data_IF_331923534539
#
_entry.id   IF_331923534539
#
_cell.length_a   1.000
_cell.length_b   1.000
_cell.length_c   1.000
_cell.angle_alpha   90.00
_cell.angle_beta   90.00
_cell.angle_gamma   90.00
#
_symmetry.space_group_name_H-M   'P 1'
#
loop_
_entity.id
_entity.type
_entity.pdbx_description
1 polymer ?
#
# COMPACT_ATOMS: atom_id res chain seq x y z
N UNK A 1 22.25 39.63 1.25
CA UNK A 1 21.29 39.40 0.49
C UNK A 1 22.15 38.38 -0.57
N UNK A 2 21.85 37.45 -0.15
CA UNK A 2 22.02 36.00 -1.53
C UNK A 2 21.28 35.49 -0.98
N UNK A 3 20.04 35.00 -2.00
CA UNK A 3 18.72 34.40 -2.06
C UNK A 3 19.73 33.00 -2.79
N UNK A 4 19.81 31.69 -1.89
CA UNK A 4 19.87 30.64 -2.39
C UNK A 4 18.59 30.40 -3.06
N UNK A 5 18.55 29.80 -3.85
CA UNK A 5 17.43 28.72 -4.51
C UNK A 5 17.61 27.84 -3.81
N UNK A 6 16.40 27.41 -3.63
CA UNK A 6 16.20 26.13 -2.95
C UNK A 6 15.53 25.33 -4.23
N UNK A 7 17.05 24.65 -4.82
CA UNK A 7 16.32 23.48 -5.89
C UNK A 7 16.06 22.71 -5.46
N UNK A 8 14.96 22.25 -5.30
CA UNK A 8 13.76 20.76 -5.46
C UNK A 8 14.97 19.48 -6.02
N UNK A 9 15.05 18.73 -4.97
CA UNK A 9 15.77 17.49 -5.56
C UNK A 9 14.64 16.68 -6.28
N UNK A 10 15.65 15.82 -8.17
CA UNK A 10 14.91 15.67 -8.63
C UNK A 10 13.67 14.73 -8.44
N UNK A 11 12.59 14.59 -8.83
CA UNK A 11 11.45 13.74 -8.72
C UNK A 11 11.81 12.23 -9.65
N UNK A 12 12.89 11.51 -9.24
CA UNK A 12 13.18 10.27 -9.45
C UNK A 12 11.96 9.15 -9.54
N UNK A 13 11.11 8.98 -10.57
CA UNK A 13 9.99 8.22 -10.91
C UNK A 13 10.50 6.80 -10.67
N UNK A 14 10.92 6.58 -9.56
CA UNK A 14 10.82 5.00 -9.14
C UNK A 14 9.64 4.52 -9.25
N UNK A 15 9.42 3.64 -10.23
CA UNK A 15 8.29 2.81 -10.49
C UNK A 15 8.68 1.55 -9.86
N UNK A 16 7.68 1.43 -8.21
CA UNK A 16 8.29 0.56 -7.37
C UNK A 16 7.23 -0.38 -7.61
N UNK A 17 7.41 -1.27 -8.53
CA UNK A 17 6.68 -2.54 -8.57
C UNK A 17 6.93 -3.57 -7.59
N UNK A 18 5.80 -3.50 -6.60
CA UNK A 18 5.96 -4.51 -5.77
C UNK A 18 6.01 -5.95 -6.69
N UNK A 19 6.65 -6.40 -6.95
CA UNK A 19 7.11 -8.05 -8.13
C UNK A 19 5.50 -8.45 -7.32
N UNK A 20 4.62 -8.70 -8.46
CA UNK A 20 3.63 -10.08 -8.02
C UNK A 20 4.33 -11.36 -7.17
N UNK A 21 4.05 -11.98 -6.01
CA UNK A 21 4.63 -12.85 -5.68
C UNK A 21 4.83 -14.69 -6.36
N UNK A 22 3.65 -14.39 -7.28
CA UNK A 22 3.36 -14.95 -8.47
C UNK A 22 4.17 -14.75 -9.81
N UNK A 23 5.10 -15.77 -10.16
CA UNK A 23 5.72 -15.24 -11.66
C UNK A 23 4.13 -15.57 -12.50
N UNK A 24 4.27 -14.55 -13.39
CA UNK A 24 3.40 -14.50 -14.81
C UNK A 24 3.13 -15.92 -15.51
N UNK A 25 4.89 -16.81 -15.27
CA UNK A 25 4.66 -18.30 -16.20
C UNK A 25 4.11 -18.74 -15.29
N UNK A 26 3.67 -18.99 -14.20
CA UNK A 26 2.89 -19.63 -13.21
C UNK A 26 1.11 -19.89 -13.48
N UNK A 27 1.49 -18.55 -13.78
CA UNK A 27 -0.21 -17.97 -13.75
C UNK A 27 -0.47 -18.96 -15.30
N UNK A 28 -0.23 -18.77 -16.19
CA UNK A 28 0.26 -19.31 -17.41
C UNK A 28 0.16 -21.00 -17.67
N UNK A 29 1.28 -21.53 -16.63
CA UNK A 29 0.84 -23.03 -16.28
C UNK A 29 -0.36 -23.19 -15.58
N UNK A 30 -0.83 -22.74 -14.67
CA UNK A 30 -2.24 -22.89 -14.23
C UNK A 30 -3.41 -22.95 -14.77
N UNK A 31 -3.61 -22.05 -15.69
CA UNK A 31 -4.42 -21.75 -16.66
C UNK A 31 -4.55 -23.00 -17.86
N UNK A 32 -3.42 -23.65 -18.58
CA UNK A 32 -2.96 -24.18 -19.13
C UNK A 32 -3.84 -25.69 -18.43
N UNK A 33 -3.01 -26.41 -17.37
CA UNK A 33 -3.23 -27.20 -16.94
C UNK A 33 -5.22 -27.49 -16.61
N UNK A 34 -5.94 -26.28 -16.23
CA UNK A 34 -7.47 -26.30 -15.83
C UNK A 34 -8.00 -26.26 -17.22
N UNK A 35 -6.94 -25.89 -17.95
CA UNK A 35 -8.03 -26.26 -19.30
C UNK A 35 -7.57 -27.92 -20.32
N UNK A 36 -6.60 -27.75 -19.80
CA UNK A 36 -6.52 -29.48 -20.37
C UNK A 36 -7.56 -30.21 -18.91
N UNK A 37 -7.51 -29.91 -18.01
CA UNK A 37 -8.71 -30.50 -17.15
C UNK A 37 -9.65 -30.64 -17.37
N UNK A 38 -10.10 -29.47 -18.05
CA UNK A 38 -11.03 -29.51 -18.33
C UNK A 38 -11.97 -30.51 -19.79
N UNK A 39 -10.78 -30.22 -19.98
CA UNK A 39 -10.71 -31.12 -21.78
C UNK A 39 -10.85 -32.66 -21.32
N UNK A 40 -10.41 -33.23 -20.16
CA UNK A 40 -10.12 -34.25 -19.96
C UNK A 40 -11.70 -34.90 -19.01
N UNK A 41 -12.00 -33.65 -18.35
CA UNK A 41 -13.34 -33.84 -17.17
C UNK A 41 -14.44 -34.39 -17.88
N UNK A 42 -14.57 -33.25 -19.30
CA UNK A 42 -15.78 -33.00 -20.38
C UNK A 42 -15.63 -34.29 -21.12
N UNK A 43 -14.92 -35.11 -21.53
CA UNK A 43 -14.69 -36.15 -22.09
C UNK A 43 -15.47 -37.39 -21.31
N UNK A 44 -14.83 -37.04 -19.85
CA UNK A 44 -15.37 -38.41 -18.80
C UNK A 44 -17.04 -38.42 -18.95
N UNK A 45 -17.13 -37.06 -18.36
CA UNK A 45 -18.98 -36.35 -18.50
C UNK A 45 -19.54 -37.02 -19.44
N UNK A 46 -18.88 -36.72 -21.10
CA UNK A 46 -19.92 -37.36 -22.33
C UNK A 46 -20.05 -38.99 -22.23
N UNK A 47 -18.76 -39.81 -21.95
CA UNK A 47 -18.86 -40.96 -22.61
C UNK A 47 -19.22 -41.59 -21.18
N UNK A 48 -18.84 -41.50 -19.73
CA UNK A 48 -19.46 -42.35 -18.80
C UNK A 48 -20.24 -41.94 -17.76
N UNK A 49 -20.88 -40.62 -18.62
CA UNK A 49 -22.10 -39.61 -17.72
C UNK A 49 -21.91 -39.52 -16.65
N UNK A 50 -20.68 -39.44 -16.33
CA UNK A 50 -20.44 -39.08 -14.38
C UNK A 50 -19.73 -38.06 -14.27
N UNK A 51 -21.09 -36.73 -13.48
CA UNK A 51 -19.75 -35.80 -13.47
C UNK A 51 -18.92 -35.20 -12.26
N UNK A 52 -18.95 -36.29 -11.41
CA UNK A 52 -17.58 -36.62 -10.22
C UNK A 52 -16.39 -35.66 -10.79
N UNK A 53 -16.14 -36.17 -11.59
CA UNK A 53 -14.38 -35.37 -12.51
C UNK A 53 -14.22 -33.82 -12.89
N UNK A 54 -16.07 -33.56 -13.14
CA UNK A 54 -16.12 -32.36 -13.47
C UNK A 54 -16.47 -31.30 -11.68
N UNK A 55 -16.92 -32.10 -11.36
CA UNK A 55 -17.07 -31.08 -10.36
C UNK A 55 -15.98 -30.92 -9.37
N UNK A 56 -14.81 -31.99 -9.25
CA UNK A 56 -13.66 -31.90 -8.46
C UNK A 56 -12.56 -30.97 -8.93
N UNK A 57 -12.86 -31.03 -10.24
CA UNK A 57 -12.17 -29.94 -11.37
C UNK A 57 -12.39 -28.69 -10.91
N UNK A 58 -13.52 -28.01 -10.47
CA UNK A 58 -14.25 -26.93 -10.44
C UNK A 58 -13.92 -26.45 -9.32
N UNK A 59 -14.33 -27.56 -8.11
CA UNK A 59 -13.54 -27.41 -6.60
C UNK A 59 -11.77 -26.83 -6.18
N UNK A 60 -11.61 -27.79 -7.07
CA UNK A 60 -10.13 -27.66 -6.82
C UNK A 60 -9.27 -26.12 -7.32
N UNK A 61 -10.08 -25.28 -8.84
CA UNK A 61 -9.76 -24.37 -9.34
C UNK A 61 -10.47 -23.12 -8.68
N UNK A 62 -11.05 -23.43 -7.80
CA UNK A 62 -12.13 -22.42 -6.98
C UNK A 62 -11.35 -22.02 -5.96
N UNK A 63 -10.89 -23.40 -5.22
CA UNK A 63 -9.66 -23.08 -4.23
C UNK A 63 -8.38 -22.82 -4.26
N UNK A 64 -8.23 -23.37 -5.75
CA UNK A 64 -6.81 -22.21 -5.93
C UNK A 64 -6.69 -20.86 -6.41
N UNK A 65 -7.80 -20.35 -7.00
CA UNK A 65 -8.41 -19.20 -7.50
C UNK A 65 -8.69 -17.99 -6.42
N UNK A 66 -9.18 -18.75 -4.98
CA UNK A 66 -9.16 -18.09 -3.68
C UNK A 66 -7.67 -18.35 -3.17
N UNK A 67 -6.70 -18.95 -3.00
CA UNK A 67 -5.60 -18.97 -2.25
C UNK A 67 -4.67 -18.08 -3.48
N UNK A 68 -4.94 -17.68 -4.58
CA UNK A 68 -3.90 -16.79 -5.75
C UNK A 68 -4.44 -15.20 -5.59
N UNK A 69 -5.92 -15.26 -5.27
CA UNK A 69 -6.36 -14.02 -4.63
C UNK A 69 -5.89 -13.41 -3.02
N UNK A 70 -5.81 -14.53 -2.36
CA UNK A 70 -5.10 -14.01 -0.82
C UNK A 70 -3.87 -13.83 -0.93
N UNK A 71 -2.92 -14.41 -2.22
CA UNK A 71 -1.87 -14.04 -1.92
C UNK A 71 -1.43 -12.94 -2.81
N UNK A 72 -2.23 -12.61 -3.27
CA UNK A 72 -1.68 -11.04 -4.24
C UNK A 72 -2.37 -9.79 -3.34
N UNK A 73 -2.61 -9.84 -2.30
CA UNK A 73 -3.14 -8.90 -1.55
C UNK A 73 -1.76 -8.81 -0.88
N UNK A 74 -1.25 -7.77 -0.71
CA UNK A 74 -0.09 -7.35 0.26
C UNK A 74 -0.29 -7.95 1.53
N UNK A 75 -1.04 -8.49 2.42
CA UNK A 75 -1.17 -9.38 3.41
C UNK A 75 -0.02 -10.17 3.77
N UNK A 76 0.97 -10.61 3.31
CA UNK A 76 1.99 -11.14 3.66
C UNK A 76 3.12 -10.22 4.04
N UNK A 77 3.29 -9.56 3.37
CA UNK A 77 4.16 -8.17 3.77
C UNK A 77 3.49 -7.44 5.31
N UNK A 78 2.53 -7.33 5.16
CA UNK A 78 1.85 -6.55 6.05
C UNK A 78 1.76 -7.46 7.43
N UNK A 79 1.89 -8.94 7.30
CA UNK A 79 1.78 -9.34 8.61
C UNK A 79 3.18 -9.88 8.67
N UNK A 80 4.12 -9.77 7.84
CA UNK A 80 5.31 -10.20 8.29
C UNK A 80 6.17 -8.65 9.02
N UNK A 81 5.82 -7.70 8.53
CA UNK A 81 6.01 -6.63 9.56
C UNK A 81 5.21 -6.67 11.15
N UNK A 82 3.85 -7.01 10.90
CA UNK A 82 3.49 -7.60 12.20
C UNK A 82 3.54 -8.56 13.18
N UNK A 83 4.11 -9.09 12.42
CA UNK A 83 5.16 -10.87 13.10
C UNK A 83 6.13 -10.35 13.84
N UNK A 84 6.63 -9.58 12.97
CA UNK A 84 8.33 -9.59 13.15
C UNK A 84 8.22 -8.97 14.81
N UNK A 85 9.46 -9.17 15.66
CA UNK A 85 8.89 -8.63 17.10
C UNK A 85 10.21 -7.27 17.22
N UNK A 86 9.55 -6.24 17.93
CA UNK A 86 10.31 -5.02 18.23
C UNK A 86 11.46 -5.46 18.62
N UNK A 87 12.56 -5.08 18.69
CA UNK A 87 13.94 -5.69 18.47
C UNK A 87 14.42 -4.24 19.74
N UNK A 88 15.22 -4.62 20.75
CA UNK A 88 15.52 -3.65 21.31
C UNK A 88 17.06 -3.34 20.78
N UNK A 89 17.07 -1.89 20.80
CA UNK A 89 17.92 -1.00 20.10
C UNK A 89 19.43 -1.53 21.33
N UNK A 90 19.41 -1.68 22.50
CA UNK A 90 20.18 -1.30 23.45
C UNK A 90 21.49 -2.71 23.03
N UNK A 91 20.72 -3.74 22.98
CA UNK A 91 20.98 -5.21 23.12
C UNK A 91 21.63 -5.13 21.37
N UNK A 92 20.84 -4.84 20.31
CA UNK A 92 21.21 -5.47 19.20
C UNK A 92 22.53 -5.32 18.48
N UNK A 93 22.80 -5.86 17.77
CA UNK A 93 23.97 -6.17 17.34
C UNK A 93 24.14 -5.44 15.97
N UNK A 94 25.51 -4.60 15.62
CA UNK A 94 26.00 -4.50 14.42
C UNK A 94 25.77 -5.20 13.28
N UNK A 95 24.73 -4.48 11.78
CA UNK A 95 24.82 -5.49 10.75
C UNK A 95 23.83 -6.54 10.53
N UNK A 96 22.74 -6.25 12.17
CA UNK A 96 21.27 -7.36 12.18
C UNK A 96 20.06 -6.54 11.93
N UNK A 97 19.77 -7.01 11.29
CA UNK A 97 18.33 -6.79 10.90
C UNK A 97 17.25 -6.78 12.04
N UNK A 98 16.83 -5.30 12.20
CA UNK A 98 16.47 -4.61 13.46
C UNK A 98 14.67 -4.52 12.76
N UNK A 99 13.31 -4.57 13.92
CA UNK A 99 12.36 -3.57 13.26
C UNK A 99 12.23 -3.09 14.66
N UNK A 100 11.75 -1.22 14.83
CA UNK A 100 11.52 -0.84 15.47
C UNK A 100 10.31 -0.29 15.11
N UNK A 101 10.01 0.53 16.71
CA UNK A 101 8.50 1.00 16.43
C UNK A 101 8.59 1.89 17.41
N UNK A 102 8.02 3.26 16.89
CA UNK A 102 7.78 4.36 17.87
C UNK A 102 7.74 6.01 16.92
N UNK A 103 7.86 7.05 17.56
CA UNK A 103 7.77 8.44 17.14
C UNK A 103 8.45 8.50 16.38
N UNK A 104 7.66 9.05 15.43
CA UNK A 104 9.22 9.41 14.34
C UNK A 104 9.20 11.31 14.43
N UNK A 105 10.32 11.53 14.13
CA UNK A 105 10.55 13.03 13.99
C UNK A 105 11.33 13.23 12.91
N UNK A 106 11.53 14.30 12.31
CA UNK A 106 11.86 15.02 10.57
C UNK A 106 13.49 15.31 11.31
N UNK A 107 14.35 14.85 10.30
CA UNK A 107 15.56 14.87 9.76
C UNK A 107 15.44 16.56 9.71
N UNK A 108 16.78 16.64 8.87
CA UNK A 108 17.23 17.99 8.39
C UNK A 108 15.95 18.58 7.35
N UNK A 109 15.23 17.67 6.80
CA UNK A 109 14.30 17.83 5.09
C UNK A 109 12.99 17.02 5.87
N UNK A 110 11.94 17.98 5.70
CA UNK A 110 10.51 17.43 6.18
C UNK A 110 9.75 17.31 4.55
N UNK A 111 8.92 16.37 4.07
CA UNK A 111 7.97 16.51 3.35
C UNK A 111 6.73 17.73 3.82
N UNK A 112 6.07 17.59 2.40
CA UNK A 112 4.99 18.30 2.41
C UNK A 112 3.35 17.38 1.39
N UNK A 113 2.68 16.79 2.02
CA UNK A 113 1.65 15.78 1.34
C UNK A 113 1.54 16.82 0.19
N UNK A 114 1.19 16.09 -1.15
CA UNK A 114 1.00 16.84 -2.69
C UNK A 114 -0.22 17.48 -2.54
N UNK A 115 -1.57 16.59 -2.27
CA UNK A 115 -2.95 17.58 -2.08
C UNK A 115 -3.65 18.07 -1.21
N UNK A 116 -3.62 17.54 -0.17
CA UNK A 116 -4.50 18.05 1.38
C UNK A 116 -3.11 18.98 1.91
N UNK A 117 -1.43 19.18 1.46
CA UNK A 117 -0.78 19.76 1.82
C UNK A 117 -0.39 19.81 3.63
N UNK A 118 -0.72 18.49 3.89
CA UNK A 118 0.16 18.13 4.86
C UNK A 118 1.45 18.23 5.53
N UNK A 119 1.77 19.02 6.72
CA UNK A 119 3.51 18.93 6.95
C UNK A 119 3.46 19.33 8.40
N UNK A 120 4.65 18.82 8.69
CA UNK A 120 6.13 18.28 8.29
C UNK A 120 5.48 16.49 8.29
N UNK A 121 5.88 15.90 7.03
CA UNK A 121 5.72 14.63 7.39
C UNK A 121 7.02 13.87 7.00
N UNK A 122 7.51 12.99 7.20
CA UNK A 122 8.90 11.95 6.81
C UNK A 122 7.85 11.45 5.54
N UNK A 123 7.20 10.78 5.23
CA UNK A 123 7.08 9.98 3.81
C UNK A 123 5.88 10.42 3.57
N UNK A 124 5.17 10.30 2.05
CA UNK A 124 4.20 10.49 1.50
C UNK A 124 4.29 9.90 0.09
N UNK A 125 2.85 10.11 -0.08
CA UNK A 125 2.43 8.93 -1.00
C UNK A 125 1.04 9.59 -1.72
N UNK A 126 1.18 9.58 -3.03
CA UNK A 126 -0.15 10.38 -3.79
C UNK A 126 -0.47 9.40 -5.18
N UNK A 127 -1.56 8.49 -5.42
CA UNK A 127 -1.70 7.66 -5.95
C UNK A 127 -3.12 8.52 -6.81
N UNK A 128 -3.17 8.64 -8.33
CA UNK A 128 -4.27 8.87 -9.04
C UNK A 128 -4.55 7.78 -10.18
N UNK A 129 -5.64 6.95 -9.64
CA UNK A 129 -6.19 5.52 -10.99
C UNK A 129 -7.05 6.98 -11.67
N UNK A 130 -7.29 6.37 -12.77
CA UNK A 130 -8.24 6.64 -14.20
C UNK A 130 -9.28 5.09 -14.19
N UNK A 131 -10.36 5.14 -14.74
CA UNK A 131 -11.29 4.43 -15.48
C UNK A 131 -10.65 4.37 -16.63
N UNK A 132 -10.73 3.21 -16.86
CA UNK A 132 -10.37 2.22 -18.38
C UNK A 132 -11.95 1.78 -18.96
N UNK A 133 -12.48 2.03 -19.49
CA UNK A 133 -13.05 1.28 -20.23
C UNK A 133 -13.16 0.06 -21.19
N UNK A 134 -13.30 -0.93 -20.74
CA UNK A 134 -13.17 -2.20 -21.70
C UNK A 134 -14.10 -1.92 -23.05
N UNK A 135 -13.92 -1.48 -24.09
CA UNK A 135 -14.62 -1.53 -25.08
C UNK A 135 -15.26 -3.05 -25.52
N UNK A 136 -16.10 -3.68 -25.80
CA UNK A 136 -16.05 -4.73 -26.09
C UNK A 136 -17.81 -4.40 -26.96
N UNK A 137 -17.92 -4.38 -28.22
CA UNK A 137 -19.43 -4.11 -28.66
C UNK A 137 -19.68 -5.37 -29.59
N UNK A 138 -20.22 -5.79 -29.58
CA UNK A 138 -22.35 -5.98 -29.02
C UNK A 138 -22.69 -7.04 -29.01
N UNK A 139 -23.13 -8.04 -27.86
CA UNK A 139 -24.80 -8.13 -28.27
C UNK A 139 -24.88 -9.04 -26.52
N UNK A 140 -25.80 -7.86 -25.66
CA UNK A 140 -26.74 -8.41 -24.70
C UNK A 140 -25.94 -8.60 -23.12
N UNK A 141 -26.61 -7.36 -22.59
CA UNK A 141 -26.98 -7.52 -21.38
C UNK A 141 -25.96 -7.49 -20.11
N UNK A 142 -25.72 -6.31 -19.61
CA UNK A 142 -25.17 -5.45 -18.22
C UNK A 142 -24.31 -7.04 -17.40
N UNK A 143 -23.07 -6.59 -17.73
CA UNK A 143 -22.06 -7.30 -16.75
C UNK A 143 -20.77 -6.58 -17.26
N UNK A 144 -20.65 -4.74 -17.00
CA UNK A 144 -19.38 -4.40 -16.96
C UNK A 144 -18.26 -4.55 -16.16
N UNK A 145 -17.26 -5.33 -16.85
CA UNK A 145 -15.77 -5.41 -15.87
C UNK A 145 -15.25 -4.09 -15.57
N UNK A 146 -15.37 -3.29 -14.63
CA UNK A 146 -14.80 -1.77 -14.46
C UNK A 146 -13.12 -1.94 -13.63
N UNK A 147 -12.38 -1.64 -14.94
CA UNK A 147 -11.19 -1.92 -14.31
C UNK A 147 -10.70 0.08 -13.81
N UNK A 148 -10.07 0.02 -12.60
CA UNK A 148 -9.28 1.34 -12.29
C UNK A 148 -7.72 0.93 -12.80
N UNK A 149 -6.80 2.03 -13.57
CA UNK A 149 -5.68 2.12 -13.89
C UNK A 149 -5.07 3.44 -12.95
N UNK A 150 -3.86 2.64 -12.51
CA UNK A 150 -3.06 3.83 -11.67
C UNK A 150 -2.46 4.61 -13.29
N UNK A 151 -2.84 6.03 -12.85
CA UNK A 151 -2.55 7.02 -14.11
C UNK A 151 -0.93 7.82 -13.83
N UNK A 152 -0.71 7.85 -12.15
CA UNK A 152 -0.23 8.69 -11.67
C UNK A 152 0.47 8.39 -10.32
N UNK A 153 1.28 8.20 -9.90
CA UNK A 153 1.92 8.04 -8.84
C UNK A 153 3.17 8.46 -8.27
N UNK A 154 3.29 9.04 -6.98
CA UNK A 154 4.51 9.97 -6.55
C UNK A 154 4.50 9.04 -4.89
N UNK A 155 5.69 8.79 -4.41
CA UNK A 155 5.92 8.65 -3.01
C UNK A 155 7.52 9.15 -2.92
N UNK A 156 7.21 9.64 -1.91
CA UNK A 156 8.75 10.65 -1.75
C UNK A 156 8.88 10.58 0.20
N UNK A 157 10.07 9.79 0.22
CA UNK A 157 10.72 9.85 1.60
C UNK A 157 11.59 10.71 1.80
N UNK A 158 12.21 10.76 3.12
CA UNK A 158 12.97 11.31 3.61
C UNK A 158 14.13 10.75 4.55
N UNK A 159 15.36 10.73 5.22
CA UNK A 159 16.22 10.64 6.46
C UNK A 159 15.27 11.25 7.45
N UNK A 160 14.98 9.92 8.19
CA UNK A 160 14.22 10.98 9.60
C UNK A 160 14.51 10.19 11.26
N UNK A 161 13.67 10.76 12.60
CA UNK A 161 14.67 9.96 13.23
C UNK A 161 13.07 9.31 13.87
N UNK A 162 13.61 7.84 14.00
CA UNK A 162 12.47 6.64 15.28
C UNK A 162 13.12 7.03 16.51
N UNK A 163 12.22 7.41 17.43
CA UNK A 163 12.71 6.81 18.55
C UNK A 163 11.65 5.57 19.12
N UNK A 164 12.49 5.06 19.67
CA UNK A 164 11.75 3.46 20.53
C UNK A 164 11.01 3.42 21.15
N UNK A 165 9.88 3.41 21.28
CA UNK A 165 9.00 3.22 21.88
C UNK A 165 9.27 2.62 23.57
N UNK A 166 10.08 1.31 23.64
CA UNK A 166 10.35 0.44 24.79
C UNK A 166 11.53 0.80 25.35
N UNK A 167 13.12 0.99 24.67
CA UNK A 167 13.97 1.53 25.12
C UNK A 167 14.15 3.30 25.09
N UNK A 168 13.19 3.77 24.49
CA UNK A 168 13.28 5.43 24.02
C UNK A 168 14.48 6.18 23.72
N UNK A 169 15.34 4.94 23.09
CA UNK A 169 16.54 4.97 22.18
C UNK A 169 15.91 5.99 20.83
N UNK A 170 16.87 7.02 20.44
CA UNK A 170 16.90 7.68 19.11
C UNK A 170 17.18 7.24 17.95
N UNK A 171 17.58 6.42 16.75
CA UNK A 171 17.88 5.96 15.82
C UNK A 171 17.65 6.84 14.67
N UNK A 172 18.59 6.95 13.62
CA UNK A 172 18.51 7.57 12.59
C UNK A 172 17.95 6.37 11.44
N UNK A 173 16.83 6.78 10.53
CA UNK A 173 16.54 6.10 9.31
C UNK A 173 16.91 6.41 8.06
N UNK A 174 17.54 6.01 7.64
CA UNK A 174 18.00 6.16 5.95
C UNK A 174 17.19 6.21 5.18
N UNK A 175 16.11 6.55 5.08
CA UNK A 175 14.99 6.38 3.50
C UNK A 175 14.76 7.94 2.66
N UNK A 176 16.05 8.68 3.20
CA UNK A 176 15.64 9.71 2.03
C UNK A 176 15.67 9.35 0.25
N UNK A 177 16.35 10.33 -0.49
CA UNK A 177 16.63 10.18 -2.07
C UNK A 177 17.83 9.10 -2.03
N UNK A 178 17.28 7.97 -2.86
CA UNK A 178 18.58 6.89 -3.52
C UNK A 178 18.43 5.89 -2.42
N UNK A 179 17.31 5.58 -1.04
CA UNK A 179 17.21 4.61 -0.65
C UNK A 179 15.88 3.62 -0.86
N UNK A 180 15.65 2.28 -1.17
CA UNK A 180 14.92 1.68 -1.31
C UNK A 180 13.36 1.68 -0.05
N UNK A 181 12.88 2.08 -0.19
CA UNK A 181 11.34 2.32 1.01
C UNK A 181 10.39 1.40 0.18
N UNK A 182 9.80 0.52 1.02
CA UNK A 182 8.92 -0.21 0.81
C UNK A 182 7.41 0.40 1.92
N UNK A 183 6.69 0.94 1.29
CA UNK A 183 5.70 1.54 2.25
C UNK A 183 4.64 0.35 2.65
N UNK A 184 4.33 0.48 3.86
CA UNK A 184 3.00 -0.17 4.29
C UNK A 184 1.88 0.58 4.84
N UNK A 185 1.40 1.24 4.22
CA UNK A 185 0.54 2.77 4.29
C UNK A 185 -0.60 2.31 3.73
N UNK A 186 -2.03 2.50 4.54
CA UNK A 186 -3.26 2.80 3.63
C UNK A 186 -3.17 4.11 2.96
N UNK A 187 -3.34 3.96 1.75
CA UNK A 187 -3.83 5.60 1.30
C UNK A 187 -5.34 6.17 1.75
N UNK A 188 -5.62 6.93 2.21
CA UNK A 188 -6.74 7.55 2.58
C UNK A 188 -7.25 7.90 0.97
N UNK A 189 -8.56 7.72 0.83
CA UNK A 189 -9.34 8.20 -0.48
C UNK A 189 -9.99 9.67 -0.40
N UNK A 190 -9.01 10.89 -1.06
CA UNK A 190 -9.65 12.18 -1.18
C UNK A 190 -10.84 12.37 -2.48
N UNK A 191 -10.97 11.75 -3.17
CA UNK A 191 -11.39 12.44 -4.39
C UNK A 191 -11.82 11.10 -5.18
N UNK A 192 -13.32 10.73 -5.54
CA UNK A 192 -13.58 10.05 -6.18
C UNK A 192 -14.97 11.03 -6.87
N UNK A 193 -14.42 10.89 -8.42
CA UNK A 193 -15.60 11.30 -9.48
C UNK A 193 -16.64 10.28 -9.70
N UNK A 194 -17.62 10.39 -10.03
CA UNK A 194 -18.65 9.37 -10.33
C UNK A 194 -19.18 9.87 -11.71
N UNK A 195 -19.85 8.81 -12.40
CA UNK A 195 -20.51 9.58 -13.79
C UNK A 195 -21.23 10.52 -14.14
N UNK A 196 -21.62 11.24 -12.76
CA UNK A 196 -22.42 12.85 -12.92
C UNK A 196 -21.48 13.53 -12.71
N UNK A 197 -20.24 13.33 -11.98
CA UNK A 197 -19.26 14.32 -11.53
C UNK A 197 -18.53 14.67 -12.14
N UNK A 198 -18.15 13.69 -12.77
CA UNK A 198 -16.34 13.61 -13.96
C UNK A 198 -16.30 14.85 -14.95
N UNK A 199 -17.87 15.25 -15.04
CA UNK A 199 -17.97 16.57 -16.20
C UNK A 199 -16.98 18.04 -15.35
N UNK A 200 -17.50 17.88 -13.75
CA UNK A 200 -17.11 18.76 -13.05
C UNK A 200 -16.43 18.74 -12.28
N UNK A 201 -14.68 18.56 -12.36
CA UNK A 201 -14.15 18.68 -11.42
C UNK A 201 -13.84 20.18 -10.93
N UNK A 202 -13.05 19.92 -9.09
CA UNK A 202 -13.00 20.93 -8.42
C UNK A 202 -11.48 22.16 -9.22
N UNK A 203 -11.56 23.17 -8.89
CA UNK A 203 -10.54 24.06 -8.90
C UNK A 203 -9.39 23.61 -8.37
N UNK A 204 -8.81 23.67 -7.61
CA UNK A 204 -7.92 22.85 -6.65
C UNK A 204 -7.63 22.12 -7.68
N UNK A 205 -8.74 20.79 -7.59
CA UNK A 205 -7.97 19.81 -8.32
C UNK A 205 -7.73 19.39 -9.72
N UNK A 206 -8.29 20.75 -10.75
CA UNK A 206 -7.86 20.91 -11.72
C UNK A 206 -6.85 21.56 -11.92
N UNK A 207 -5.94 22.53 -11.02
CA UNK A 207 -5.02 23.07 -10.78
C UNK A 207 -3.93 21.83 -10.53
N UNK A 208 -3.85 21.08 -9.52
CA UNK A 208 -2.74 19.46 -9.29
C UNK A 208 -3.15 19.10 -9.76
N UNK A 209 -3.70 18.53 -10.98
CA UNK A 209 -3.47 18.14 -12.46
C UNK A 209 -2.92 18.87 -13.49
N UNK A 210 -3.06 20.27 -13.77
CA UNK A 210 -1.89 20.96 -14.79
C UNK A 210 -0.71 21.01 -14.28
N UNK A 211 -0.32 21.46 -12.86
CA UNK A 211 0.55 21.47 -12.50
C UNK A 211 1.78 20.02 -12.11
N UNK A 212 1.65 18.51 -12.52
CA UNK A 212 1.87 17.51 -13.21
C UNK A 212 1.65 17.12 -14.37
N UNK A 213 1.32 18.10 -15.52
CA UNK A 213 1.04 17.61 -16.46
C UNK A 213 0.01 16.42 -16.85
N UNK A 214 -0.65 16.16 -15.99
CA UNK A 214 -1.86 15.34 -16.20
C UNK A 214 -3.20 15.93 -16.80
N UNK A 215 -3.33 15.49 -18.16
CA UNK A 215 -4.84 15.63 -18.55
C UNK A 215 -6.30 16.12 -17.76
N UNK A 216 -7.10 17.66 -17.28
CA UNK A 216 -7.65 17.88 -16.93
C UNK A 216 -9.35 17.38 -17.50
N UNK A 217 -9.01 16.33 -18.56
CA UNK A 217 -10.67 16.32 -18.98
C UNK A 217 -11.18 15.49 -17.84
N UNK A 218 -12.82 15.24 -19.01
CA UNK A 218 -13.53 15.02 -17.88
C UNK A 218 -13.54 13.54 -18.01
N UNK A 219 -13.14 12.61 -16.63
CA UNK A 219 -13.03 11.28 -16.71
C UNK A 219 -13.28 10.78 -15.28
N UNK A 220 -13.21 9.65 -15.13
CA UNK A 220 -13.39 8.69 -13.71
C UNK A 220 -11.76 8.46 -12.89
N UNK A 221 -11.76 8.97 -12.38
CA UNK A 221 -10.84 9.70 -11.31
C UNK A 221 -10.77 9.09 -9.92
N UNK A 222 -9.83 8.71 -9.40
CA UNK A 222 -10.02 8.74 -7.88
C UNK A 222 -8.43 8.44 -7.36
N UNK A 223 -8.37 9.97 -6.79
CA UNK A 223 -7.19 10.38 -6.13
C UNK A 223 -7.11 9.93 -4.39
N UNK A 224 -6.06 9.04 -4.09
CA UNK A 224 -6.03 8.85 -2.85
C UNK A 224 -4.41 9.29 -2.45
N UNK A 225 -4.45 9.88 -0.96
CA UNK A 225 -3.25 10.14 -0.51
C UNK A 225 -2.99 9.58 0.74
N UNK A 226 -1.24 9.03 1.16
CA UNK A 226 -1.23 9.02 2.62
C UNK A 226 0.10 9.89 2.61
N UNK A 227 0.09 9.51 4.19
CA UNK A 227 1.27 9.82 4.64
C UNK A 227 2.17 9.50 6.48
N UNK A 228 2.84 9.83 6.54
CA UNK A 228 3.36 9.46 7.71
C UNK A 228 3.73 11.13 8.39
N UNK A 229 3.17 11.64 8.88
CA UNK A 229 3.05 13.12 9.90
C UNK A 229 4.42 13.21 10.51
N UNK A 230 5.14 13.71 11.13
CA UNK A 230 5.95 13.91 12.55
C UNK A 230 5.18 13.67 13.71
N UNK A 231 5.69 13.02 15.08
CA UNK A 231 4.69 12.57 16.09
C UNK A 231 4.04 11.97 16.26
N UNK A 232 3.88 11.36 14.71
CA UNK A 232 3.05 9.81 14.37
C UNK A 232 3.79 8.35 15.39
N UNK A 233 3.14 7.48 15.24
CA UNK A 233 4.01 6.09 15.44
C UNK A 233 3.95 5.45 14.40
N UNK A 234 5.65 4.98 13.48
CA UNK A 234 5.29 4.01 13.36
C UNK A 234 6.69 3.13 13.51
N UNK A 235 6.13 1.64 12.01
CA UNK A 235 7.26 0.70 12.62
C UNK A 235 8.15 0.53 11.28
N UNK A 236 9.24 0.19 11.61
CA UNK A 236 10.84 0.44 10.33
C UNK A 236 11.03 -0.89 10.52
N UNK A 237 12.02 -1.85 9.77
CA UNK A 237 12.37 -3.21 9.32
C UNK A 237 13.45 -2.50 8.39
N UNK A 238 14.92 -2.33 9.01
CA UNK A 238 16.15 -2.44 8.31
C UNK A 238 17.06 -3.07 8.74
N UNK A 239 18.54 -2.89 8.52
CA UNK A 239 19.46 -3.46 9.40
C UNK A 239 20.59 -2.28 10.01
N UNK A 240 20.36 -2.64 11.24
CA UNK A 240 21.34 -1.56 12.40
C UNK A 240 22.75 -1.56 11.55
N UNK A 241 22.97 -0.26 11.50
CA UNK A 241 24.51 0.32 11.66
C UNK A 241 25.07 0.73 13.04
N UNK A 242 25.89 0.89 13.90
CA UNK A 242 26.40 1.10 15.29
C UNK A 242 27.51 1.61 14.86
N UNK A 243 27.71 2.93 14.82
CA UNK A 243 28.53 3.68 15.11
C UNK A 243 28.65 4.99 15.75
N UNK A 244 30.00 4.70 17.11
CA UNK A 244 30.36 5.43 17.41
C UNK A 244 29.20 6.49 18.35
N UNK A 245 28.13 5.62 18.96
CA UNK A 245 26.86 6.05 19.87
C UNK A 245 25.66 6.48 18.67
N UNK A 246 26.20 6.52 17.38
CA UNK A 246 25.17 6.80 16.35
C UNK A 246 24.30 5.42 15.83
N UNK A 247 23.70 5.34 16.14
CA UNK A 247 22.78 4.54 16.02
C UNK A 247 22.06 4.68 14.32
N UNK A 248 22.17 3.86 13.05
CA UNK A 248 21.70 4.65 11.75
C UNK A 248 20.84 3.09 11.44
N UNK A 249 19.46 3.05 10.90
CA UNK A 249 18.98 1.91 10.31
C UNK A 249 19.27 2.45 9.03
N UNK A 250 19.52 1.47 7.64
CA UNK A 250 19.81 1.49 6.44
C UNK A 250 18.78 0.51 6.28
N UNK A 251 18.80 0.70 4.36
CA UNK A 251 17.85 -0.40 3.65
C UNK A 251 18.94 -1.94 3.70
N UNK A 252 18.50 -3.07 3.79
CA UNK A 252 19.06 -4.61 3.67
C UNK A 252 19.95 -4.42 2.42
N UNK A 253 21.56 -4.50 2.82
CA UNK A 253 21.95 -5.05 1.45
C UNK A 253 21.46 -6.59 0.37
N UNK A 254 21.66 -7.08 1.28
CA UNK A 254 20.59 -8.65 0.45
C UNK A 254 19.28 -8.32 1.14
N UNK A 255 18.41 -9.28 -0.28
CA UNK A 255 17.29 -9.45 -0.11
C UNK A 255 16.71 -10.28 1.21
N UNK A 256 15.64 -9.92 1.52
CA UNK A 256 14.76 -10.37 2.79
C UNK A 256 14.01 -11.28 2.47
N UNK A 257 14.21 -12.30 2.68
CA UNK A 257 12.59 -13.33 2.34
C UNK A 257 11.77 -13.28 3.74
N UNK A 258 10.83 -12.81 3.66
CA UNK A 258 9.67 -13.01 4.77
C UNK A 258 9.40 -14.09 5.31
N UNK A 259 10.09 -15.22 5.02
CA UNK A 259 10.10 -16.85 5.12
C UNK A 259 8.88 -17.73 4.93
N UNK A 260 8.47 -18.68 5.30
CA UNK A 260 7.39 -19.77 4.77
C UNK A 260 6.57 -19.49 5.88
N UNK A 261 5.14 -18.50 5.20
CA UNK A 261 4.17 -18.68 6.10
C UNK A 261 2.59 -19.50 5.49
N UNK A 262 3.27 -20.51 5.85
CA UNK A 262 2.36 -21.64 5.47
C UNK A 262 0.94 -21.66 6.44
N UNK A 263 1.04 -21.63 7.22
CA UNK A 263 0.02 -22.10 8.24
C UNK A 263 -0.96 -20.64 8.13
N UNK A 264 -0.47 -20.00 7.50
CA UNK A 264 -1.18 -18.57 6.69
C UNK A 264 -1.62 -18.68 5.38
N UNK A 265 -1.43 -19.41 4.44
CA UNK A 265 -1.62 -19.54 3.23
C UNK A 265 -0.74 -18.85 2.21
N UNK A 266 0.11 -17.82 2.88
CA UNK A 266 0.84 -17.18 1.93
C UNK A 266 2.37 -17.52 1.31
N UNK A 267 2.48 -16.92 0.27
CA UNK A 267 3.79 -17.07 -0.76
C UNK A 267 5.01 -16.03 0.42
N UNK A 268 6.34 -16.91 0.23
CA UNK A 268 7.13 -15.78 0.99
C UNK A 268 7.22 -14.85 -0.33
N UNK A 269 7.41 -13.18 0.30
CA UNK A 269 7.96 -11.77 -0.17
C UNK A 269 9.24 -12.37 -0.21
N UNK A 270 9.86 -11.62 -1.11
CA UNK A 270 11.60 -11.21 -1.26
C UNK A 270 11.28 -9.52 -1.19
N UNK A 271 11.83 -9.23 0.05
CA UNK A 271 12.09 -7.80 -0.12
C UNK A 271 12.69 -7.50 0.00
N UNK A 272 13.02 -5.97 -0.85
CA UNK A 272 14.31 -5.05 -1.79
C UNK A 272 14.20 -3.76 -1.13
N UNK A 273 14.92 -3.22 0.26
CA UNK A 273 14.76 -2.31 0.98
C UNK A 273 14.36 -2.15 2.17
N UNK A 274 14.28 -0.92 2.98
CA UNK A 274 13.60 -0.78 4.15
C UNK A 274 12.34 -0.57 4.07
N UNK A 275 11.61 -1.15 5.26
CA UNK A 275 10.26 -1.22 5.13
C UNK A 275 9.93 -0.76 6.19
N UNK A 276 8.58 0.69 5.94
CA UNK A 276 8.01 1.35 7.04
C UNK A 276 6.87 1.16 6.45
N UNK A 277 6.03 1.24 7.93
CA UNK A 277 4.03 1.20 7.96
C UNK A 277 3.87 1.75 9.47
N UNK A 278 2.57 1.60 9.36
CA UNK A 278 2.02 2.06 10.94
C UNK A 278 1.29 0.56 11.58
N UNK A 279 2.07 0.97 12.55
CA UNK A 279 1.50 0.08 13.67
C UNK A 279 -0.14 -0.85 14.17
N UNK A 280 -0.03 -2.05 13.69
CA UNK A 280 -1.64 -1.64 14.04
C UNK A 280 -2.49 -1.53 15.55
N UNK A 281 -1.46 -0.71 16.53
CA UNK A 281 -2.04 -0.65 17.58
C UNK A 281 -2.09 1.13 17.65
N UNK A 282 -1.60 1.83 16.48
CA UNK A 282 -1.84 3.20 15.72
C UNK A 282 -3.20 3.34 14.90
N UNK A 283 -3.92 2.10 14.55
CA UNK A 283 -5.32 1.90 14.28
C UNK A 283 -6.23 2.83 14.86
N UNK A 284 -6.26 3.69 15.80
CA UNK A 284 -7.50 4.32 16.30
C UNK A 284 -7.03 5.42 16.48
N UNK A 285 -8.20 6.61 16.11
CA UNK A 285 -9.53 6.55 16.34
C UNK A 285 -10.39 6.27 15.44
N UNK A 286 -11.62 6.01 15.21
CA UNK A 286 -12.78 6.71 14.45
C UNK A 286 -13.40 6.86 15.65
N UNK A 287 -12.96 8.73 15.93
CA UNK A 287 -13.79 9.79 16.26
C UNK A 287 -14.54 10.56 14.77
N UNK A 288 -15.37 9.78 14.46
CA UNK A 288 -16.61 10.18 13.87
C UNK A 288 -17.86 9.47 14.72
N UNK A 289 -18.19 8.74 15.73
CA UNK A 289 -19.80 7.89 16.26
C UNK A 289 -19.89 9.33 17.36
N UNK A 290 -19.57 10.40 17.49
CA UNK A 290 -20.01 11.28 18.89
C UNK A 290 -20.84 12.34 17.69
N UNK A 291 -22.02 12.25 17.08
CA UNK A 291 -22.78 12.31 16.34
C UNK A 291 -24.14 11.90 16.38
N UNK A 292 -24.68 10.98 17.38
CA UNK A 292 -25.79 10.68 18.06
C UNK A 292 -25.99 10.59 19.63
N UNK A 293 -25.48 11.71 20.03
CA UNK A 293 -25.72 11.99 21.49
C UNK A 293 -27.04 13.61 21.53
N UNK A 294 -26.82 14.57 20.09
CA UNK A 294 -27.40 15.76 20.10
C UNK A 294 -28.11 15.52 19.57
N UNK A 295 -28.77 14.83 18.85
CA UNK A 295 -30.03 14.41 18.05
C UNK A 295 -31.70 14.29 18.77
N UNK A 296 -31.24 13.93 20.38
CA UNK A 296 -32.17 13.41 21.06
C UNK A 296 -32.93 14.00 22.35
N UNK A 297 -32.21 15.45 23.11
CA UNK A 297 -32.73 16.39 23.80
C UNK A 297 -33.13 18.08 23.30
N UNK A 298 -32.96 17.47 22.16
CA UNK A 298 -33.69 19.11 21.32
C UNK A 298 -35.02 18.86 20.72
N UNK A 299 -35.99 17.50 21.06
CA UNK A 299 -37.25 17.27 20.78
C UNK A 299 -37.95 17.57 22.11
N UNK A 300 -37.95 17.42 23.09
CA UNK A 300 -38.29 17.72 24.13
C UNK A 300 -38.20 19.66 25.04
N UNK A 301 -38.28 20.27 23.96
CA UNK A 301 -38.66 21.68 24.00
C UNK A 301 -39.39 22.45 22.65
N UNK A 302 -40.08 21.72 22.76
CA UNK A 302 -41.45 22.71 21.96
C UNK A 302 -42.84 21.73 21.67
N UNK A 303 -43.26 21.43 22.96
CA UNK A 303 -44.63 21.41 23.23
C UNK A 303 -44.61 22.88 23.97
N UNK A 304 -45.59 23.64 23.13
CA UNK A 304 -46.15 25.19 23.78
C UNK A 304 -45.96 25.68 22.46
#
# INVERSE_FOLDING_TARGET
MSHRSNVAPPITKNWHHCRSPIPPAAIYILLALFLLGLCVSAFFLIVIHNALFFVLLLCISTLLAAFVLWNTRNAALALFLHSFPDSDLSSATHGHLVKITGAVSCGDVSLESSYEKISPCVYTSTLLYEYRELCLKPSNVRDLCVLWRLAYSERLSTDFYITDMKSGIRALVKAGPGSKVIPLIIESRLIKTSYRTCRVLSSNFRKWLREREISAQARLLCLQEGYIKEGSCASVVGVLHKNNDVLVIVEPQEIVSTGCLWPKLLFPVEVEGLIIGIPRRATLPPQKMEALHIANETKDCRDK
#
